data_IF_355886971478
#
_entry.id   IF_355886971478
#
_cell.length_a   1.000
_cell.length_b   1.000
_cell.length_c   1.000
_cell.angle_alpha   90.00
_cell.angle_beta   90.00
_cell.angle_gamma   90.00
#
_symmetry.space_group_name_H-M   'P 1'
#
loop_
_entity.id
_entity.type
_entity.pdbx_description
1 polymer ?
#
# COMPACT_ATOMS: atom_id res chain seq x y z
N UNK A 1 42.88 28.21 -73.28
CA UNK A 1 41.38 27.88 -72.75
C UNK A 1 40.97 28.12 -71.21
N UNK A 2 40.48 29.29 -70.88
CA UNK A 2 40.66 30.00 -69.49
C UNK A 2 38.83 29.97 -69.14
N UNK A 3 38.65 30.45 -68.26
CA UNK A 3 37.45 29.77 -67.38
C UNK A 3 36.22 30.54 -67.43
N UNK A 4 34.62 30.18 -67.47
CA UNK A 4 33.40 30.69 -67.66
C UNK A 4 33.13 30.91 -66.47
N UNK A 5 32.31 32.15 -65.97
CA UNK A 5 31.80 32.46 -64.83
C UNK A 5 30.35 32.00 -64.60
N UNK A 6 29.40 32.05 -63.59
CA UNK A 6 28.46 31.39 -62.78
C UNK A 6 27.08 32.04 -62.97
N UNK A 7 26.46 31.11 -63.29
CA UNK A 7 24.67 31.62 -63.90
C UNK A 7 23.73 31.22 -62.62
N UNK A 8 22.81 32.29 -62.21
CA UNK A 8 21.96 32.41 -61.33
C UNK A 8 20.82 31.54 -60.51
N UNK A 9 20.61 31.64 -59.33
CA UNK A 9 19.88 31.17 -58.51
C UNK A 9 18.23 31.41 -59.26
N UNK A 10 17.74 30.81 -58.77
CA UNK A 10 16.14 30.58 -58.93
C UNK A 10 15.15 30.12 -57.54
N UNK A 11 14.93 30.81 -56.95
CA UNK A 11 14.38 30.68 -55.69
C UNK A 11 13.25 29.88 -55.66
N UNK A 12 12.99 28.57 -54.48
CA UNK A 12 11.57 28.10 -54.97
C UNK A 12 11.19 28.29 -53.73
N UNK A 13 9.91 29.15 -54.11
CA UNK A 13 8.76 29.56 -53.37
C UNK A 13 8.00 28.18 -52.74
N UNK A 14 7.98 28.92 -51.02
CA UNK A 14 7.71 28.21 -49.64
C UNK A 14 6.53 28.66 -49.12
N UNK A 15 4.99 27.72 -49.58
CA UNK A 15 3.79 27.93 -49.18
C UNK A 15 3.85 28.09 -47.54
N UNK A 16 3.40 29.66 -47.18
CA UNK A 16 3.38 29.90 -45.79
C UNK A 16 1.40 29.61 -45.80
N UNK A 17 1.37 28.72 -44.83
CA UNK A 17 0.30 28.63 -44.03
C UNK A 17 0.42 29.42 -41.94
N UNK A 18 -0.41 30.42 -42.75
CA UNK A 18 -1.06 31.11 -41.72
C UNK A 18 -1.01 30.64 -39.85
N UNK A 19 0.02 31.35 -39.52
CA UNK A 19 -0.01 30.76 -37.93
C UNK A 19 -1.55 30.88 -37.04
N UNK A 20 -1.70 29.80 -36.72
CA UNK A 20 -3.47 29.64 -35.84
C UNK A 20 -2.76 30.88 -34.73
N UNK A 21 -3.95 31.89 -34.03
CA UNK A 21 -3.59 32.48 -33.16
C UNK A 21 -2.79 31.80 -32.41
N UNK A 22 -2.39 31.86 -31.05
CA UNK A 22 -2.15 31.28 -29.48
C UNK A 22 -3.10 31.59 -28.50
N UNK A 23 -4.18 30.89 -27.97
CA UNK A 23 -5.05 30.68 -26.93
C UNK A 23 -4.26 31.82 -25.94
N UNK A 24 -5.79 32.57 -25.66
CA UNK A 24 -5.29 33.43 -24.24
C UNK A 24 -4.95 32.64 -23.71
N UNK A 25 -4.35 32.55 -22.43
CA UNK A 25 -4.11 31.91 -21.11
C UNK A 25 -5.51 32.21 -20.49
N UNK A 26 -6.00 30.94 -20.09
CA UNK A 26 -7.13 30.58 -19.10
C UNK A 26 -6.94 31.25 -18.26
N UNK A 27 -8.22 32.52 -17.82
CA UNK A 27 -7.84 32.86 -16.32
C UNK A 27 -7.67 31.62 -15.27
N UNK A 28 -7.14 31.68 -14.05
CA UNK A 28 -7.10 30.48 -12.90
C UNK A 28 -8.35 30.25 -12.66
N UNK A 29 -9.19 29.30 -12.96
CA UNK A 29 -10.19 28.36 -12.67
C UNK A 29 -10.16 27.68 -11.02
N UNK A 30 -9.87 28.74 -10.22
CA UNK A 30 -10.30 28.99 -8.78
C UNK A 30 -8.86 28.33 -8.22
N UNK A 31 -8.95 28.14 -6.23
CA UNK A 31 -7.83 27.65 -6.21
C UNK A 31 -7.11 26.35 -6.78
N UNK A 32 -5.72 26.17 -6.57
CA UNK A 32 -4.93 25.02 -7.35
C UNK A 32 -5.40 23.94 -6.16
N UNK A 33 -5.89 22.49 -6.85
CA UNK A 33 -6.32 21.43 -6.34
C UNK A 33 -5.44 21.10 -5.65
N UNK A 34 -4.54 20.87 -6.25
CA UNK A 34 -2.82 20.53 -5.09
C UNK A 34 -3.01 19.04 -5.02
N UNK A 35 -2.77 18.57 -4.10
CA UNK A 35 -2.71 17.10 -3.24
C UNK A 35 -2.96 17.53 -1.68
N UNK A 36 -4.25 16.78 -1.33
CA UNK A 36 -3.89 16.63 0.44
C UNK A 36 -3.88 15.44 0.35
N UNK A 37 -3.27 15.07 1.23
CA UNK A 37 -2.62 13.41 2.27
C UNK A 37 -3.51 13.86 3.63
N UNK A 38 -3.84 12.95 4.50
CA UNK A 38 -4.49 13.13 5.83
C UNK A 38 -3.37 11.37 6.24
N UNK A 39 -2.80 12.41 7.61
CA UNK A 39 -2.67 11.38 8.03
C UNK A 39 -3.24 10.16 8.57
N UNK A 40 -2.35 9.00 8.60
CA UNK A 40 -3.24 7.75 8.66
C UNK A 40 -2.14 6.76 10.12
N UNK A 41 -2.59 6.83 11.03
CA UNK A 41 -1.59 5.94 11.72
C UNK A 41 -1.46 4.76 12.16
N UNK A 42 -3.17 4.51 11.34
CA UNK A 42 -3.40 2.96 12.05
C UNK A 42 -3.77 2.07 10.28
N UNK A 43 -3.32 1.33 9.96
CA UNK A 43 -4.30 0.24 8.67
C UNK A 43 -4.62 -0.74 9.97
N UNK A 44 -6.09 -1.54 8.59
CA UNK A 44 -6.52 -2.91 9.02
C UNK A 44 -5.33 -4.01 8.15
N UNK A 45 -5.51 -4.91 8.45
CA UNK A 45 -4.97 -6.13 7.64
C UNK A 45 -5.14 -6.19 6.27
N UNK A 46 -6.31 -5.84 6.25
CA UNK A 46 -7.12 -5.54 4.55
C UNK A 46 -6.03 -4.48 3.84
N UNK A 47 -6.32 -4.12 3.99
CA UNK A 47 -5.78 -2.54 3.95
C UNK A 47 -4.06 -2.79 3.48
N UNK A 48 -3.01 -3.67 4.36
CA UNK A 48 -2.02 -3.81 4.50
C UNK A 48 -1.80 -4.94 3.35
N UNK A 49 -2.55 -6.07 3.03
CA UNK A 49 -2.54 -6.77 2.13
C UNK A 49 -2.58 -6.20 0.94
N UNK A 50 -3.36 -5.66 0.64
CA UNK A 50 -4.11 -4.79 -0.65
C UNK A 50 -2.35 -3.60 -0.82
N UNK A 51 -1.80 -2.77 0.22
CA UNK A 51 -0.42 -2.58 -0.06
C UNK A 51 0.35 -3.11 -0.53
N UNK A 52 0.66 -4.50 -0.02
CA UNK A 52 2.05 -5.78 -0.60
C UNK A 52 1.63 -5.79 -2.19
N UNK A 53 0.38 -6.07 -2.51
CA UNK A 53 -0.38 -6.50 -3.63
C UNK A 53 0.27 -5.81 -4.46
N UNK A 54 -0.23 -4.47 -4.50
CA UNK A 54 -0.25 -3.10 -5.50
C UNK A 54 1.32 -2.80 -5.52
N UNK A 55 1.84 -3.28 -4.40
CA UNK A 55 3.67 -2.78 -4.29
C UNK A 55 4.15 -4.02 -5.56
N UNK A 56 3.20 -5.05 -5.39
CA UNK A 56 4.08 -6.31 -6.47
C UNK A 56 5.02 -6.90 -5.21
N UNK A 57 4.90 -7.06 -4.31
CA UNK A 57 5.84 -7.50 -3.29
C UNK A 57 6.10 -9.03 -2.94
N UNK A 58 7.02 -9.70 -3.36
CA UNK A 58 7.20 -10.63 -2.64
C UNK A 58 7.05 -11.11 -1.22
N UNK A 59 5.95 -11.95 -0.79
CA UNK A 59 5.58 -11.88 0.61
C UNK A 59 6.44 -12.48 1.34
N UNK A 60 7.01 -13.51 1.21
CA UNK A 60 8.58 -13.91 1.89
C UNK A 60 9.39 -13.10 2.22
N UNK A 61 9.91 -12.37 1.01
CA UNK A 61 10.95 -11.91 0.64
C UNK A 61 10.70 -10.33 1.66
N UNK A 62 9.97 -10.03 1.74
CA UNK A 62 9.24 -8.62 2.65
C UNK A 62 8.83 -9.34 4.20
N UNK A 63 8.99 -10.56 4.09
CA UNK A 63 8.85 -11.00 5.51
C UNK A 63 10.44 -10.61 5.78
N UNK A 64 11.47 -11.58 5.04
CA UNK A 64 12.65 -11.61 5.76
C UNK A 64 13.49 -10.12 5.57
N UNK A 65 13.26 -9.28 4.93
CA UNK A 65 13.32 -7.86 4.90
C UNK A 65 13.04 -6.89 5.77
N UNK A 66 11.79 -7.20 6.36
CA UNK A 66 10.83 -6.52 6.97
C UNK A 66 11.58 -6.80 8.91
N UNK A 67 11.57 -8.29 8.75
CA UNK A 67 12.50 -8.88 10.27
C UNK A 67 14.14 -8.54 10.28
N UNK A 68 14.74 -8.33 8.97
CA UNK A 68 16.47 -8.22 9.52
C UNK A 68 16.79 -6.20 9.72
N UNK A 69 15.27 -5.63 8.90
CA UNK A 69 15.37 -4.03 9.09
C UNK A 69 14.98 -3.82 10.46
N UNK A 70 13.86 -4.47 11.13
CA UNK A 70 13.96 -3.91 12.52
C UNK A 70 14.58 -4.73 13.84
N UNK A 71 15.69 -6.02 12.82
CA UNK A 71 16.85 -6.23 14.23
C UNK A 71 18.01 -5.46 13.84
N UNK A 72 17.79 -4.73 12.75
CA UNK A 72 19.47 -4.03 12.23
C UNK A 72 19.33 -2.76 12.82
N UNK A 73 17.77 -2.23 13.27
CA UNK A 73 17.59 -0.80 14.12
C UNK A 73 17.72 -1.52 15.30
N UNK A 74 17.31 -2.52 15.95
CA UNK A 74 17.62 -2.94 17.68
C UNK A 74 19.29 -3.48 17.68
N UNK A 75 19.61 -3.74 16.46
CA UNK A 75 21.52 -3.65 16.76
C UNK A 75 22.30 -2.27 16.44
N UNK A 76 21.71 -1.39 16.18
CA UNK A 76 22.27 -0.10 15.82
C UNK A 76 21.86 0.46 17.43
N UNK A 77 21.06 0.44 17.62
CA UNK A 77 20.42 1.50 18.76
C UNK A 77 21.19 0.77 19.83
N UNK A 78 21.61 -0.04 20.16
CA UNK A 78 22.17 -1.03 21.49
C UNK A 78 23.47 -0.56 21.43
N UNK A 79 24.54 -0.37 20.48
CA UNK A 79 25.72 0.28 19.99
C UNK A 79 25.67 1.37 20.61
N UNK A 80 24.84 2.52 20.12
CA UNK A 80 25.12 4.12 20.07
C UNK A 80 23.64 4.24 21.31
N UNK A 81 23.46 3.46 22.60
CA UNK A 81 22.50 4.01 23.42
C UNK A 81 21.67 4.38 22.78
N UNK A 82 20.92 4.47 22.20
CA UNK A 82 19.49 4.61 21.85
C UNK A 82 18.14 4.16 22.26
N UNK A 83 17.34 5.03 23.19
CA UNK A 83 16.14 4.22 24.32
C UNK A 83 15.43 3.69 23.47
N UNK A 84 14.95 2.65 23.57
CA UNK A 84 13.50 2.05 22.97
C UNK A 84 12.53 2.62 23.02
N UNK A 85 12.12 4.06 23.20
CA UNK A 85 11.00 4.95 22.49
C UNK A 85 11.32 5.06 20.96
N UNK A 86 12.90 5.48 20.95
CA UNK A 86 13.53 5.99 19.57
C UNK A 86 13.46 4.80 18.59
N UNK A 87 13.53 3.34 19.33
CA UNK A 87 13.51 2.13 18.65
C UNK A 87 12.08 1.97 18.06
N UNK A 88 10.73 1.88 18.56
CA UNK A 88 9.56 1.82 18.36
C UNK A 88 9.12 3.08 17.23
N UNK A 89 9.28 3.91 17.56
CA UNK A 89 9.36 5.35 16.47
C UNK A 89 10.29 5.43 14.70
N UNK A 90 11.28 4.30 15.24
CA UNK A 90 11.96 3.91 14.04
C UNK A 90 11.65 2.94 12.82
N UNK A 91 10.71 1.68 13.78
CA UNK A 91 10.44 0.48 13.67
C UNK A 91 9.00 1.24 13.17
N UNK A 92 7.80 1.76 13.61
CA UNK A 92 6.79 2.64 12.65
C UNK A 92 7.13 2.93 11.33
N UNK A 93 7.81 4.19 11.36
CA UNK A 93 8.71 4.22 9.81
C UNK A 93 9.01 3.75 9.74
N UNK A 94 9.77 2.67 9.66
CA UNK A 94 9.84 1.25 8.69
C UNK A 94 9.08 0.45 8.43
N UNK A 95 8.39 0.01 8.35
CA UNK A 95 7.16 -0.83 8.19
C UNK A 95 6.45 0.80 7.38
N UNK A 96 6.10 1.62 7.60
CA UNK A 96 5.37 2.24 6.74
C UNK A 96 6.20 2.75 5.63
N UNK A 97 7.09 2.95 5.52
CA UNK A 97 8.38 3.05 4.52
C UNK A 97 7.92 1.83 3.65
N UNK A 98 8.43 0.36 4.36
CA UNK A 98 8.54 -0.98 3.37
C UNK A 98 6.91 -1.32 2.50
N UNK A 99 5.57 -0.57 3.49
CA UNK A 99 4.66 -0.58 3.15
C UNK A 99 4.13 0.02 1.61
N UNK A 100 4.77 1.27 1.54
CA UNK A 100 4.95 2.76 0.60
C UNK A 100 5.31 2.72 -0.34
N UNK A 101 6.66 1.40 -0.63
CA UNK A 101 7.68 1.52 -1.87
C UNK A 101 8.01 0.06 -2.34
N UNK A 102 8.36 0.11 -3.51
CA UNK A 102 9.03 -1.12 -3.37
C UNK A 102 9.98 -2.12 -3.27
N UNK A 103 9.93 -3.41 -2.82
CA UNK A 103 11.70 -3.99 -2.40
C UNK A 103 12.74 -3.38 -3.36
N UNK A 104 12.14 -3.71 -4.68
CA UNK A 104 13.34 -3.20 -5.62
C UNK A 104 14.04 -2.02 -5.86
N UNK A 105 13.18 -0.73 -4.77
CA UNK A 105 13.21 0.76 -5.41
C UNK A 105 14.72 1.18 -4.45
N UNK A 106 14.60 0.62 -2.91
CA UNK A 106 15.09 1.17 -1.45
C UNK A 106 15.37 -0.70 -0.95
N UNK A 107 17.02 -0.47 -0.38
CA UNK A 107 17.28 -1.09 0.06
C UNK A 107 16.61 -1.27 1.82
N UNK A 108 16.60 -1.96 2.03
CA UNK A 108 15.97 -2.58 3.26
C UNK A 108 16.81 -1.83 4.49
N UNK A 109 18.74 -2.00 4.46
CA UNK A 109 19.15 -1.50 5.51
C UNK A 109 19.03 -0.12 5.22
N UNK A 110 19.31 0.66 4.35
CA UNK A 110 18.83 2.28 3.61
C UNK A 110 17.59 2.50 4.94
N UNK A 111 16.41 2.33 4.41
CA UNK A 111 15.40 2.34 4.46
C UNK A 111 15.35 1.80 6.39
N UNK A 112 15.76 1.27 6.77
CA UNK A 112 16.09 0.73 8.01
C UNK A 112 16.62 2.01 9.38
N UNK A 113 18.07 2.45 8.50
CA UNK A 113 18.93 3.07 9.10
C UNK A 113 18.42 5.05 8.70
N UNK A 114 17.81 4.76 7.72
CA UNK A 114 17.46 6.28 7.30
C UNK A 114 16.02 6.32 8.40
N UNK A 115 14.99 5.35 8.65
CA UNK A 115 14.22 5.75 10.09
C UNK A 115 14.34 5.53 10.97
N UNK A 116 16.01 5.37 11.70
CA UNK A 116 16.62 5.55 12.87
C UNK A 116 16.73 6.30 12.86
N UNK A 117 17.36 7.42 11.78
CA UNK A 117 18.47 8.73 11.79
C UNK A 117 16.98 9.66 12.07
N UNK A 118 16.29 9.44 11.47
CA UNK A 118 14.74 10.24 11.26
C UNK A 118 13.99 10.11 13.18
N UNK A 119 13.69 9.05 13.20
CA UNK A 119 13.08 8.65 14.87
C UNK A 119 14.48 9.58 16.05
N UNK A 120 15.79 9.65 15.76
CA UNK A 120 16.67 10.37 16.65
C UNK A 120 16.19 11.50 16.83
N UNK A 121 15.81 12.43 15.34
CA UNK A 121 15.61 13.23 15.40
C UNK A 121 14.14 14.26 15.75
N UNK A 122 13.07 13.40 15.72
CA UNK A 122 11.87 13.24 16.64
C UNK A 122 12.08 12.93 18.13
N UNK A 123 12.83 12.09 18.52
CA UNK A 123 12.72 11.64 19.96
C UNK A 123 13.78 12.49 20.97
N UNK A 124 14.69 13.32 20.44
CA UNK A 124 15.34 14.05 21.38
C UNK A 124 16.46 13.33 21.88
N UNK A 125 17.04 12.58 20.58
CA UNK A 125 18.12 11.79 20.89
C UNK A 125 19.01 11.91 19.62
N UNK A 126 19.88 12.87 19.35
CA UNK A 126 19.88 13.39 17.82
C UNK A 126 21.44 12.40 17.65
N UNK A 127 21.39 11.75 16.69
CA UNK A 127 22.38 10.92 16.09
C UNK A 127 23.11 11.57 14.47
N UNK A 128 24.38 11.89 14.66
CA UNK A 128 24.72 11.52 12.95
C UNK A 128 24.52 10.92 12.06
N UNK A 129 24.55 10.84 11.22
CA UNK A 129 24.02 9.96 9.78
C UNK A 129 24.97 8.80 9.76
N UNK A 130 26.26 9.49 9.46
CA UNK A 130 27.60 8.54 9.59
C UNK A 130 28.14 8.04 11.02
N UNK A 131 27.43 8.25 12.19
CA UNK A 131 27.25 7.65 13.18
C UNK A 131 27.16 6.48 13.34
N UNK A 132 25.22 6.53 12.88
CA UNK A 132 24.37 4.87 12.70
C UNK A 132 24.76 4.05 11.73
N UNK A 133 25.52 4.92 10.41
CA UNK A 133 26.33 4.06 9.48
C UNK A 133 27.34 3.34 9.80
N UNK A 134 28.25 4.23 10.67
CA UNK A 134 29.70 3.42 11.32
C UNK A 134 29.09 2.25 12.00
N UNK A 135 28.28 2.70 13.31
CA UNK A 135 27.60 1.46 13.88
C UNK A 135 27.31 0.35 13.63
N UNK A 136 26.41 0.31 12.20
CA UNK A 136 25.89 -0.19 11.52
C UNK A 136 27.13 -1.61 10.79
N UNK A 137 28.08 -0.51 10.12
CA UNK A 137 29.33 -1.28 9.59
C UNK A 137 30.03 -2.14 10.61
N UNK A 138 30.41 -1.69 11.82
CA UNK A 138 31.36 -2.42 13.01
C UNK A 138 30.57 -3.17 13.44
N UNK A 139 29.14 -3.40 13.48
CA UNK A 139 28.21 -4.77 13.77
C UNK A 139 28.96 -5.60 12.91
N UNK A 140 28.52 -5.45 11.58
CA UNK A 140 28.88 -6.23 10.70
C UNK A 140 30.54 -7.15 10.22
N UNK A 141 31.45 -6.06 10.79
CA UNK A 141 32.67 -6.30 10.93
C UNK A 141 33.49 -5.97 12.06
N UNK A 142 33.41 -7.01 12.70
CA UNK A 142 33.94 -6.75 14.25
C UNK A 142 35.51 -6.41 14.17
N UNK A 143 35.92 -7.72 13.39
CA UNK A 143 37.78 -7.99 13.24
C UNK A 143 38.60 -6.21 12.84
N UNK A 144 37.28 -5.67 12.02
CA UNK A 144 37.78 -4.20 11.18
C UNK A 144 36.75 -3.13 11.12
N UNK A 145 36.85 -2.90 12.27
CA UNK A 145 36.09 -1.32 12.96
C UNK A 145 36.91 -0.23 12.40
N UNK A 146 35.58 0.77 11.79
CA UNK A 146 36.07 1.98 11.57
C UNK A 146 35.54 2.92 12.07
N UNK A 147 36.05 4.03 12.02
CA UNK A 147 35.34 5.42 12.15
C UNK A 147 34.30 6.08 11.80
N UNK A 148 33.32 6.82 12.46
CA UNK A 148 32.44 7.81 11.31
C UNK A 148 33.46 8.82 10.33
N UNK A 149 34.22 9.71 10.23
CA UNK A 149 35.00 9.68 9.40
C UNK A 149 35.35 9.45 8.55
N UNK A 150 35.31 8.33 8.43
CA UNK A 150 35.82 7.44 6.99
C UNK A 150 34.73 8.18 5.93
N UNK A 151 35.28 8.21 4.97
CA UNK A 151 34.85 8.87 3.46
C UNK A 151 33.99 7.68 2.91
N UNK A 152 34.03 6.21 3.32
CA UNK A 152 33.09 5.19 2.92
C UNK A 152 31.53 5.45 3.05
N UNK A 153 31.17 6.01 4.43
CA UNK A 153 30.13 6.44 5.03
C UNK A 153 29.36 7.78 3.78
N UNK A 154 30.60 8.98 3.05
CA UNK A 154 29.86 9.65 2.70
C UNK A 154 28.36 9.69 1.39
N UNK A 155 28.59 8.48 0.67
CA UNK A 155 27.57 8.21 -0.56
C UNK A 155 26.24 8.13 0.40
N UNK A 156 26.47 6.95 1.33
CA UNK A 156 25.24 6.44 2.04
C UNK A 156 24.76 6.70 2.70
N UNK A 157 25.43 7.92 3.57
CA UNK A 157 24.89 9.29 4.23
C UNK A 157 24.27 10.00 3.11
N UNK A 158 24.34 10.62 2.20
CA UNK A 158 23.60 11.35 1.27
C UNK A 158 22.19 10.24 1.10
N UNK A 159 22.53 9.62 0.57
CA UNK A 159 21.34 8.22 0.62
C UNK A 159 20.40 8.61 1.48
N UNK A 160 20.61 7.97 2.98
CA UNK A 160 19.90 8.40 4.07
C UNK A 160 19.18 9.86 4.06
N UNK A 161 20.09 10.31 4.05
CA UNK A 161 19.43 12.19 4.04
C UNK A 161 18.34 12.21 3.03
N UNK A 162 18.45 11.60 1.76
CA UNK A 162 17.50 11.56 0.59
C UNK A 162 16.73 10.79 1.23
N UNK A 163 16.62 9.75 1.89
CA UNK A 163 15.11 8.71 2.50
C UNK A 163 15.11 9.45 3.05
N UNK A 164 15.17 10.46 4.51
CA UNK A 164 14.45 10.96 5.39
C UNK A 164 13.39 11.53 5.05
N UNK A 165 13.16 12.22 3.70
CA UNK A 165 12.12 13.01 2.96
C UNK A 165 11.18 12.22 2.86
N UNK A 166 11.52 11.62 1.89
CA UNK A 166 10.72 10.16 1.60
C UNK A 166 9.62 9.82 2.87
N UNK A 167 10.71 9.59 4.13
CA UNK A 167 10.00 8.63 5.43
C UNK A 167 8.82 9.89 5.74
N UNK A 168 9.27 11.08 6.07
CA UNK A 168 8.61 12.60 6.20
C UNK A 168 6.92 12.28 5.39
N UNK A 169 7.05 12.48 3.87
CA UNK A 169 6.07 12.45 3.46
C UNK A 169 5.22 11.14 3.42
N UNK A 170 5.77 9.90 3.68
CA UNK A 170 5.18 9.08 3.82
C UNK A 170 4.66 8.68 5.03
N UNK A 171 4.97 9.16 6.43
CA UNK A 171 4.21 8.97 7.51
C UNK A 171 3.23 10.39 7.63
N UNK A 172 3.54 11.33 6.90
CA UNK A 172 2.63 12.15 6.40
C UNK A 172 2.80 13.47 7.42
N UNK A 173 4.44 13.78 8.06
CA UNK A 173 4.43 14.96 8.90
C UNK A 173 4.08 14.89 10.34
N UNK A 174 3.10 13.30 10.60
CA UNK A 174 2.55 12.79 12.01
C UNK A 174 3.59 12.24 12.97
N UNK A 175 4.48 13.09 13.63
CA UNK A 175 5.12 11.98 14.38
C UNK A 175 4.74 11.83 15.86
N UNK A 176 3.28 11.73 15.94
CA UNK A 176 2.81 11.01 16.78
C UNK A 176 3.13 9.62 17.67
N UNK A 177 4.04 8.76 18.15
CA UNK A 177 4.43 7.62 18.40
C UNK A 177 3.87 7.21 19.25
N UNK A 178 3.75 5.68 19.56
CA UNK A 178 3.19 5.45 20.92
C UNK A 178 4.08 4.51 21.45
N UNK A 179 4.20 4.60 22.55
CA UNK A 179 4.99 3.48 23.48
C UNK A 179 3.94 2.49 24.55
N UNK A 180 3.83 1.31 24.05
CA UNK A 180 2.81 0.43 24.58
C UNK A 180 3.66 -0.48 25.83
N UNK A 181 4.98 0.11 25.84
CA UNK A 181 5.56 -0.42 27.33
C UNK A 181 5.54 0.62 28.93
N UNK A 182 4.86 1.80 28.49
CA UNK A 182 4.57 2.36 29.29
C UNK A 182 3.23 2.27 30.06
N UNK A 183 2.17 1.85 28.91
CA UNK A 183 1.45 1.28 29.70
C UNK A 183 0.90 -0.61 30.10
N UNK A 184 2.00 -1.16 29.73
CA UNK A 184 2.29 -2.59 30.21
C UNK A 184 2.80 -2.28 31.03
N UNK A 185 3.49 -1.45 31.79
CA UNK A 185 4.20 -1.30 33.45
C UNK A 185 2.72 -1.16 34.38
N UNK A 186 1.91 0.00 33.88
CA UNK A 186 1.04 0.70 34.55
C UNK A 186 0.26 -0.71 34.81
N UNK A 187 -0.90 -1.49 33.99
CA UNK A 187 -1.37 -2.09 33.84
C UNK A 187 -1.24 -4.23 33.98
N UNK A 188 -0.03 -4.24 34.27
CA UNK A 188 0.84 -5.07 34.63
C UNK A 188 0.93 -5.11 36.33
N UNK A 189 1.35 -4.02 36.64
CA UNK A 189 1.21 -3.74 38.43
C UNK A 189 -0.57 -3.34 39.18
N UNK A 190 -1.10 -3.24 38.24
CA UNK A 190 -2.73 -3.09 38.33
C UNK A 190 -3.51 -4.24 38.72
N UNK A 191 -2.81 -5.30 37.39
CA UNK A 191 -3.65 -6.69 37.50
C UNK A 191 -3.03 -7.59 38.32
N UNK A 192 -1.82 -7.63 38.31
CA UNK A 192 -0.70 -8.49 39.37
C UNK A 192 -0.50 -8.30 40.61
N UNK A 193 -0.10 -6.86 40.51
CA UNK A 193 0.17 -6.49 42.51
C UNK A 193 1.50 -6.70 42.24
N UNK A 194 1.74 -7.68 43.53
CA UNK A 194 3.42 -7.86 43.94
C UNK A 194 4.21 -8.77 43.18
N UNK A 195 3.68 -9.79 42.43
CA UNK A 195 3.81 -10.18 41.78
C UNK A 195 4.27 -10.03 40.04
N UNK A 196 4.24 -8.76 39.84
CA UNK A 196 4.18 -8.23 38.66
C UNK A 196 5.76 -8.27 38.09
N UNK A 197 6.66 -8.53 38.60
CA UNK A 197 8.05 -8.39 38.06
C UNK A 197 8.70 -9.25 37.03
N UNK A 198 8.92 -10.27 37.53
CA UNK A 198 9.32 -11.68 36.41
C UNK A 198 8.45 -11.40 35.24
N UNK A 199 6.82 -11.41 35.20
CA UNK A 199 6.16 -11.51 34.14
C UNK A 199 6.33 -9.93 33.49
N UNK A 200 6.65 -9.14 34.37
CA UNK A 200 7.04 -7.84 33.38
C UNK A 200 8.44 -8.13 32.56
N UNK A 201 8.59 -8.50 32.92
CA UNK A 201 10.33 -8.46 32.62
C UNK A 201 10.34 -9.13 31.30
N UNK A 202 9.45 -10.75 31.05
CA UNK A 202 8.93 -11.28 30.28
C UNK A 202 8.58 -10.60 29.20
N UNK A 203 7.34 -9.78 29.62
CA UNK A 203 6.31 -8.96 28.81
C UNK A 203 7.15 -7.93 27.87
N UNK A 204 7.89 -7.11 28.57
CA UNK A 204 8.83 -6.43 27.59
C UNK A 204 9.72 -6.88 26.99
N UNK A 205 10.75 -7.64 27.26
CA UNK A 205 11.50 -8.18 26.09
C UNK A 205 10.39 -8.76 24.88
N UNK A 206 9.09 -9.55 25.07
CA UNK A 206 7.90 -9.89 23.91
C UNK A 206 7.47 -8.42 23.29
N UNK A 207 7.53 -7.60 24.64
CA UNK A 207 7.19 -6.28 23.57
C UNK A 207 8.53 -5.90 22.34
N UNK A 208 9.63 -6.10 22.18
CA UNK A 208 10.57 -5.96 21.28
C UNK A 208 10.19 -6.46 20.29
N UNK A 209 9.90 -7.77 20.50
CA UNK A 209 9.33 -8.74 19.07
C UNK A 209 8.16 -8.80 18.96
N UNK A 210 7.41 -7.79 19.31
CA UNK A 210 6.03 -7.21 18.64
C UNK A 210 6.30 -6.42 17.67
N UNK A 211 7.34 -5.35 17.58
CA UNK A 211 7.58 -4.45 16.56
C UNK A 211 7.96 -5.01 15.30
N UNK A 212 9.04 -6.36 15.33
CA UNK A 212 8.67 -7.76 14.50
C UNK A 212 7.18 -7.87 13.91
N UNK A 213 6.42 -7.35 14.19
CA UNK A 213 5.08 -7.02 13.55
C UNK A 213 4.56 -6.40 12.70
N UNK A 214 3.86 -6.24 12.34
CA UNK A 214 2.78 -4.87 12.33
C UNK A 214 1.47 -5.07 13.16
N UNK A 215 1.77 -5.14 14.41
CA UNK A 215 0.59 -4.55 15.23
C UNK A 215 0.80 -3.25 15.93
N UNK A 216 2.14 -2.98 15.72
CA UNK A 216 2.08 -1.45 15.99
C UNK A 216 1.24 -0.28 15.49
N UNK A 217 1.11 -0.95 13.68
CA UNK A 217 0.36 -0.04 12.82
C UNK A 217 -0.89 -0.70 12.80
N UNK A 218 -1.86 -1.48 12.93
CA UNK A 218 -2.63 -1.90 13.54
C UNK A 218 -3.38 -1.60 14.72
N UNK A 219 -3.03 -1.43 15.73
CA UNK A 219 -3.35 -1.65 16.91
C UNK A 219 -3.03 -0.26 17.98
N UNK A 220 -4.02 -0.05 19.28
CA UNK A 220 -4.10 0.86 20.05
C UNK A 220 -2.91 0.60 20.58
N UNK A 221 -2.32 1.46 21.88
CA UNK A 221 -1.28 1.00 22.79
C UNK A 221 -1.81 0.24 23.87
N UNK A 222 -2.89 0.10 24.44
CA UNK A 222 -3.95 -0.45 25.54
C UNK A 222 -4.34 -1.95 24.76
N UNK A 223 -4.23 -2.32 23.63
CA UNK A 223 -4.46 -3.43 22.99
C UNK A 223 -3.22 -4.32 22.97
N UNK A 224 -2.29 -3.51 22.41
CA UNK A 224 -0.63 -4.18 22.34
C UNK A 224 -0.37 -4.36 23.86
N UNK A 225 -0.60 -3.63 24.40
CA UNK A 225 -0.16 -3.70 26.22
C UNK A 225 -0.69 -4.89 26.92
N UNK A 226 -2.08 -5.14 26.67
CA UNK A 226 -2.78 -6.07 27.33
C UNK A 226 -2.36 -7.52 26.62
N UNK A 227 -2.51 -7.29 24.81
CA UNK A 227 -1.80 -8.90 24.24
C UNK A 227 -0.22 -9.17 25.05
N UNK A 228 0.42 -8.21 25.02
CA UNK A 228 1.47 -8.76 25.72
C UNK A 228 1.57 -9.70 27.13
N UNK A 229 0.87 -8.71 27.65
CA UNK A 229 0.59 -9.31 28.89
C UNK A 229 -0.36 -10.20 29.14
N UNK A 230 -1.30 -10.87 28.47
CA UNK A 230 -1.92 -11.65 28.54
C UNK A 230 -0.89 -12.99 27.72
N UNK A 231 -0.41 -12.82 26.95
CA UNK A 231 0.29 -13.99 26.12
C UNK A 231 1.47 -14.27 26.87
N UNK A 232 1.51 -13.38 27.14
CA UNK A 232 3.00 -13.40 28.77
C UNK A 232 2.43 -14.73 29.81
N UNK A 233 1.55 -14.21 30.10
CA UNK A 233 0.62 -14.80 31.21
C UNK A 233 0.56 -16.35 30.84
N UNK A 234 -0.24 -16.81 29.94
CA UNK A 234 -0.73 -18.16 28.58
C UNK A 234 0.86 -18.63 28.71
N UNK A 235 2.03 -17.95 28.35
CA UNK A 235 3.13 -18.92 28.07
C UNK A 235 3.85 -19.29 29.21
N UNK A 236 3.68 -18.44 30.37
CA UNK A 236 4.22 -18.74 31.91
C UNK A 236 3.32 -19.41 32.32
N UNK A 237 1.83 -19.32 32.48
CA UNK A 237 0.86 -19.71 33.60
C UNK A 237 0.86 -19.20 34.72
N UNK A 238 1.21 -17.92 34.64
CA UNK A 238 1.31 -17.22 35.67
C UNK A 238 0.08 -15.85 35.51
N UNK A 239 -0.78 -16.21 36.42
CA UNK A 239 -1.78 -15.20 36.49
C UNK A 239 -2.47 -15.14 35.40
N UNK A 240 -3.17 -15.89 34.74
CA UNK A 240 -4.01 -16.56 33.49
C UNK A 240 -5.59 -15.67 33.85
N UNK A 241 -6.01 -16.05 35.27
CA UNK A 241 -7.36 -15.86 35.79
C UNK A 241 -7.63 -14.30 36.05
N UNK A 242 -6.30 -13.97 36.71
CA UNK A 242 -6.39 -12.41 36.65
C UNK A 242 -6.49 -11.62 35.66
N UNK A 243 -5.58 -12.32 34.75
CA UNK A 243 -6.40 -10.99 33.48
C UNK A 243 -7.35 -11.50 32.84
N UNK A 244 -7.69 -12.38 32.59
CA UNK A 244 -9.34 -13.25 31.74
C UNK A 244 -10.55 -12.06 32.81
N UNK A 245 -10.31 -11.72 33.75
CA UNK A 245 -11.55 -11.23 34.60
C UNK A 245 -11.08 -9.58 34.02
N UNK A 246 -10.62 -9.30 33.61
CA UNK A 246 -9.74 -7.77 32.95
C UNK A 246 -11.28 -6.95 32.14
N UNK A 247 -11.92 -6.34 32.81
CA UNK A 247 -12.75 -5.18 31.91
C UNK A 247 -11.79 -4.47 30.78
N UNK A 248 -11.76 -4.94 29.48
CA UNK A 248 -11.28 -4.17 28.62
C UNK A 248 -11.87 -2.87 28.11
N UNK A 249 -13.03 -2.89 28.57
CA UNK A 249 -13.83 -0.81 28.48
C UNK A 249 -13.12 0.20 29.41
N UNK A 250 -12.42 -0.60 30.35
CA UNK A 250 -11.85 0.22 31.62
C UNK A 250 -10.51 0.77 30.42
N UNK A 251 -9.76 0.40 29.20
CA UNK A 251 -9.27 0.58 28.70
C UNK A 251 -9.09 0.92 27.45
N UNK A 252 -10.68 1.62 27.13
CA UNK A 252 -10.96 2.24 25.81
C UNK A 252 -10.26 0.79 24.60
N UNK A 253 -10.17 -0.23 24.98
CA UNK A 253 -10.16 -1.20 23.55
C UNK A 253 -10.85 -2.52 23.86
N UNK A 254 -10.93 -3.50 22.78
CA UNK A 254 -11.63 -4.52 22.53
C UNK A 254 -10.88 -5.44 22.46
N UNK A 255 -11.69 -6.91 22.94
CA UNK A 255 -11.15 -8.40 22.69
C UNK A 255 -10.06 -8.73 21.14
N UNK A 256 -11.00 -8.50 20.32
CA UNK A 256 -10.49 -8.24 18.32
C UNK A 256 -8.85 -7.70 18.85
N UNK A 257 -8.81 -6.54 19.20
CA UNK A 257 -7.75 -5.94 19.30
C UNK A 257 -6.14 -6.89 19.79
N UNK A 258 -6.95 -7.58 21.25
CA UNK A 258 -5.65 -8.00 22.39
C UNK A 258 -5.82 -9.56 20.84
N UNK A 259 -6.92 -10.02 21.15
CA UNK A 259 -6.48 -11.59 20.24
C UNK A 259 -5.44 -11.20 18.94
N UNK A 260 -6.10 -10.44 17.96
CA UNK A 260 -5.16 -9.61 16.93
C UNK A 260 -3.98 -9.83 16.95
N UNK A 261 -3.41 -8.68 18.22
CA UNK A 261 -1.97 -8.85 18.81
C UNK A 261 -1.34 -10.11 18.82
N UNK A 262 -2.06 -10.40 19.87
CA UNK A 262 -1.59 -11.97 20.23
C UNK A 262 -1.43 -13.01 19.21
N UNK A 263 -2.47 -13.28 18.18
CA UNK A 263 -2.01 -13.99 16.98
C UNK A 263 -1.14 -13.72 16.32
N UNK A 264 -0.70 -12.11 15.92
CA UNK A 264 0.53 -11.85 15.13
C UNK A 264 1.85 -11.92 15.78
N UNK A 265 2.10 -12.21 16.81
CA UNK A 265 3.17 -11.85 17.93
C UNK A 265 3.13 -14.07 17.82
N UNK A 266 2.53 -14.94 17.58
CA UNK A 266 2.39 -16.23 17.74
C UNK A 266 2.66 -16.65 16.46
N UNK A 267 2.63 -16.17 15.04
CA UNK A 267 2.44 -16.18 13.80
C UNK A 267 4.13 -15.75 13.89
N UNK A 268 4.58 -15.03 14.03
CA UNK A 268 6.01 -14.70 14.76
C UNK A 268 6.94 -15.77 14.86
N UNK A 269 6.78 -16.47 16.10
CA UNK A 269 6.99 -17.59 16.86
C UNK A 269 7.18 -18.28 16.24
N UNK A 270 5.79 -18.70 15.49
CA UNK A 270 5.65 -20.00 14.92
C UNK A 270 6.63 -20.32 13.59
N UNK A 271 7.00 -19.41 12.38
CA UNK A 271 7.57 -19.07 11.54
C UNK A 271 8.92 -18.42 11.53
N UNK A 272 9.20 -18.01 12.63
CA UNK A 272 10.66 -16.71 12.67
C UNK A 272 11.14 -16.71 14.15
N UNK A 273 11.03 -18.23 14.67
CA UNK A 273 11.33 -18.56 16.57
C UNK A 273 13.03 -17.77 16.50
N UNK A 274 13.91 -18.07 15.36
CA UNK A 274 15.16 -17.64 15.82
C UNK A 274 15.35 -16.56 15.47
N UNK A 275 14.44 -15.70 15.21
CA UNK A 275 14.51 -14.09 14.62
C UNK A 275 13.95 -13.21 16.02
N UNK A 276 13.27 -13.62 16.67
CA UNK A 276 12.96 -13.13 18.14
C UNK A 276 13.71 -13.43 19.10
N UNK A 277 13.65 -12.40 20.31
CA UNK A 277 14.43 -12.27 21.73
C UNK A 277 13.60 -13.50 22.91
N UNK A 278 12.54 -13.70 22.54
CA UNK A 278 11.44 -14.38 23.36
C UNK A 278 11.44 -15.65 22.80
N UNK A 279 11.94 -15.89 21.81
CA UNK A 279 11.42 -17.68 20.81
C UNK A 279 12.61 -18.70 21.92
N UNK A 280 13.49 -18.20 21.88
CA UNK A 280 15.02 -18.76 22.91
C UNK A 280 14.83 -19.15 24.47
N UNK A 281 13.49 -18.44 24.61
CA UNK A 281 13.30 -19.08 26.20
C UNK A 281 11.95 -19.61 26.41
N UNK A 282 11.66 -20.21 25.32
CA UNK A 282 10.07 -21.36 25.59
C UNK A 282 10.65 -22.17 24.24
N UNK A 283 9.86 -23.48 24.01
CA UNK A 283 10.04 -24.26 23.27
C UNK A 283 8.74 -23.51 21.99
N UNK A 284 9.09 -24.23 21.14
CA UNK A 284 8.00 -24.19 19.81
C UNK A 284 6.69 -24.39 20.43
N UNK A 285 6.60 -25.69 20.71
CA UNK A 285 5.53 -26.60 20.66
C UNK A 285 4.70 -25.68 21.93
N UNK A 286 5.27 -24.83 22.96
CA UNK A 286 4.44 -24.38 23.73
C UNK A 286 3.78 -22.97 23.39
N UNK A 287 4.68 -22.08 22.03
CA UNK A 287 4.04 -21.23 21.52
C UNK A 287 2.83 -21.67 20.61
N UNK A 288 3.09 -23.02 19.97
CA UNK A 288 1.82 -24.03 18.90
C UNK A 288 0.48 -23.98 20.06
N UNK A 289 0.71 -24.60 21.23
CA UNK A 289 -0.46 -24.63 22.29
C UNK A 289 -1.44 -24.00 22.48
N UNK A 290 -0.05 -22.50 22.94
CA UNK A 290 -0.92 -20.79 23.21
C UNK A 290 -1.88 -20.99 21.77
N UNK A 291 -1.80 -21.17 20.73
CA UNK A 291 -2.14 -20.46 19.48
C UNK A 291 -3.60 -21.22 19.22
N UNK A 292 -3.35 -22.84 19.40
CA UNK A 292 -4.22 -23.32 19.52
C UNK A 292 -5.70 -23.01 20.28
N UNK A 293 -5.06 -22.80 21.43
CA UNK A 293 -5.88 -22.24 22.48
C UNK A 293 -7.18 -21.13 22.21
N UNK A 294 -6.04 -20.04 21.34
CA UNK A 294 -6.79 -18.93 21.39
C UNK A 294 -7.50 -18.21 19.94
N UNK A 295 -6.93 -19.42 18.88
CA UNK A 295 -7.70 -19.70 17.83
C UNK A 295 -9.38 -20.51 17.96
N UNK A 296 -8.70 -21.16 18.98
CA UNK A 296 -10.17 -22.08 19.45
C UNK A 296 -11.75 -20.86 20.10
N UNK A 297 -10.47 -20.08 20.94
CA UNK A 297 -11.63 -18.77 21.44
C UNK A 297 -12.14 -18.22 20.22
N UNK A 298 -11.36 -17.74 19.41
CA UNK A 298 -12.05 -16.63 17.75
C UNK A 298 -12.84 -17.77 16.88
N UNK A 299 -12.68 -19.02 16.86
CA UNK A 299 -14.07 -19.72 16.31
C UNK A 299 -15.12 -19.76 17.06
N UNK A 300 -14.81 -19.73 18.50
CA UNK A 300 -16.29 -20.57 19.78
C UNK A 300 -16.76 -19.46 19.94
N UNK A 301 -16.26 -17.95 19.71
CA UNK A 301 -16.91 -16.94 20.62
C UNK A 301 -18.42 -16.75 19.90
N UNK A 302 -19.34 -16.90 21.32
CA UNK A 302 -20.65 -16.21 20.75
C UNK A 302 -20.92 -15.11 19.63
N UNK A 303 -19.88 -14.24 19.97
CA UNK A 303 -20.32 -12.63 19.60
C UNK A 303 -19.26 -12.35 18.19
N UNK A 304 -19.00 -13.70 17.59
CA UNK A 304 -18.13 -13.68 16.47
C UNK A 304 -16.78 -12.51 16.57
N UNK A 305 -16.25 -13.09 16.97
CA UNK A 305 -14.95 -12.94 17.56
C UNK A 305 -14.23 -13.05 16.25
N UNK A 306 -13.15 -12.26 14.90
CA UNK A 306 -12.70 -12.62 14.35
C UNK A 306 -11.26 -11.75 14.33
N UNK A 307 -10.49 -12.96 13.93
CA UNK A 307 -8.87 -12.86 13.77
C UNK A 307 -8.12 -11.09 13.67
N UNK A 308 -9.16 -10.82 12.44
CA UNK A 308 -9.05 -9.48 12.03
C UNK A 308 -9.96 -8.22 12.36
N UNK A 309 -9.43 -7.62 12.43
CA UNK A 309 -10.24 -6.20 13.13
C UNK A 309 -10.85 -6.10 12.02
N UNK A 310 -11.82 -4.81 11.89
CA UNK A 310 -12.32 -3.98 10.16
C UNK A 310 -12.70 -4.60 9.01
N UNK A 311 -12.33 -5.95 9.09
CA UNK A 311 -12.31 -6.50 7.35
C UNK A 311 -13.89 -6.47 6.68
N UNK A 312 -13.71 -5.70 5.61
CA UNK A 312 -15.19 -5.17 4.60
C UNK A 312 -14.74 -6.39 3.62
N UNK A 313 -16.12 -7.54 3.20
CA UNK A 313 -15.93 -8.27 2.13
C UNK A 313 -16.38 -7.47 0.77
N UNK A 314 -17.13 -6.53 0.86
CA UNK A 314 -16.86 -6.08 -0.15
C UNK A 314 -16.22 -4.25 -1.00
N UNK A 315 -15.21 -4.12 -0.06
CA UNK A 315 -14.25 -2.98 -0.18
C UNK A 315 -13.08 -3.30 -1.05
N UNK A 316 -12.71 -4.53 -1.45
CA UNK A 316 -11.78 -4.80 -2.27
C UNK A 316 -11.89 -4.62 -4.03
N UNK A 317 -13.30 -4.71 -4.06
CA UNK A 317 -13.59 -4.61 -5.50
C UNK A 317 -13.05 -6.19 -5.96
N UNK A 318 -14.79 -6.60 -6.15
CA UNK A 318 -14.53 -8.03 -6.75
C UNK A 318 -13.72 -8.59 -7.45
N UNK A 319 -12.57 -10.04 -7.17
CA UNK A 319 -12.01 -10.74 -8.39
C UNK A 319 -13.09 -11.68 -8.80
N UNK A 320 -14.30 -10.75 -9.34
CA UNK A 320 -14.88 -11.48 -10.67
C UNK A 320 -15.00 -10.62 -11.86
N UNK A 321 -14.21 -11.46 -13.51
CA UNK A 321 -14.60 -11.24 -14.71
C UNK A 321 -15.78 -10.25 -14.72
N UNK A 322 -15.89 -9.37 -14.87
CA UNK A 322 -16.26 -8.94 -16.33
C UNK A 322 -16.14 -7.24 -16.83
N UNK A 323 -15.86 -6.72 -17.48
CA UNK A 323 -15.68 -5.36 -17.96
C UNK A 323 -17.30 -5.14 -18.04
N UNK A 324 -17.73 -4.11 -17.78
CA UNK A 324 -19.09 -3.34 -17.78
C UNK A 324 -18.36 -1.67 -17.10
N UNK A 325 -18.75 -0.71 -17.57
CA UNK A 325 -18.64 0.32 -17.44
C UNK A 325 -19.56 0.69 -15.85
N UNK A 326 -18.75 1.60 -14.92
CA UNK A 326 -19.22 2.06 -13.91
C UNK A 326 -18.47 2.48 -12.87
N UNK A 327 -18.65 4.24 -12.88
CA UNK A 327 -17.56 4.63 -12.67
C UNK A 327 -18.04 4.88 -10.64
N UNK A 328 -17.13 3.86 -9.94
CA UNK A 328 -16.94 3.23 -8.74
C UNK A 328 -15.89 4.78 -8.05
N UNK A 329 -16.95 5.56 -7.40
CA UNK A 329 -17.05 6.82 -6.27
C UNK A 329 -16.15 6.29 -5.10
N UNK A 330 -15.55 5.17 -5.40
CA UNK A 330 -14.82 4.50 -4.06
C UNK A 330 -12.99 4.71 -4.66
N UNK A 331 -13.07 5.31 -5.74
CA UNK A 331 -11.23 5.74 -6.78
C UNK A 331 -10.96 6.64 -6.09
N UNK A 332 -11.66 8.14 -5.42
CA UNK A 332 -11.13 9.03 -5.31
C UNK A 332 -10.31 9.26 -3.72
N UNK A 333 -10.95 8.20 -3.00
CA UNK A 333 -10.19 8.56 -1.60
C UNK A 333 -8.79 8.03 -1.53
N UNK A 334 -7.82 8.34 -2.44
CA UNK A 334 -6.39 8.31 -2.05
C UNK A 334 -5.32 8.52 -0.77
N UNK A 335 -6.21 7.73 -0.20
CA UNK A 335 -5.76 7.83 1.33
C UNK A 335 -4.61 6.58 0.82
N UNK A 336 -3.25 6.83 0.86
CA UNK A 336 -1.91 6.47 0.28
C UNK A 336 -1.97 5.18 -0.63
N UNK A 337 -2.05 6.46 -2.13
CA UNK A 337 -1.73 5.54 -3.20
C UNK A 337 -0.76 4.19 -3.59
N UNK A 338 -1.44 3.37 -3.28
CA UNK A 338 -0.82 1.97 -3.14
C UNK A 338 0.35 1.71 -4.93
N UNK A 339 0.37 2.77 -5.24
CA UNK A 339 1.08 3.02 -6.89
C UNK A 339 2.60 3.29 -6.48
N UNK A 340 3.58 2.99 -6.13
CA UNK A 340 4.89 3.79 -6.55
C UNK A 340 5.31 4.07 -7.77
N UNK A 341 4.71 3.27 -9.04
CA UNK A 341 4.75 3.79 -9.78
C UNK A 341 4.05 5.69 -10.68
N UNK A 342 2.81 5.61 -9.35
CA UNK A 342 2.15 6.92 -9.37
C UNK A 342 2.78 8.24 -8.82
N UNK A 343 3.84 7.47 -7.79
CA UNK A 343 4.42 8.48 -7.31
C UNK A 343 5.55 9.12 -7.66
N UNK A 344 6.54 8.11 -8.74
CA UNK A 344 7.72 8.51 -9.61
C UNK A 344 6.64 9.33 -10.71
N UNK A 345 5.72 9.11 -10.80
CA UNK A 345 5.08 10.08 -12.25
C UNK A 345 4.47 11.04 -11.83
N UNK A 346 4.18 11.49 -10.59
CA UNK A 346 4.16 12.76 -9.61
C UNK A 346 5.42 13.87 -10.51
N UNK A 347 5.46 14.06 -11.34
CA UNK A 347 6.77 15.10 -12.05
C UNK A 347 5.00 16.51 -12.20
N UNK A 348 5.15 17.15 -11.05
CA UNK A 348 5.42 19.13 -11.10
C UNK A 348 3.96 19.64 -10.95
N UNK A 349 2.97 19.18 -11.00
CA UNK A 349 1.75 19.92 -11.11
C UNK A 349 0.92 20.10 -9.79
N UNK A 350 1.55 20.74 -9.06
CA UNK A 350 0.76 21.20 -7.59
C UNK A 350 1.48 20.96 -6.16
N UNK A 351 0.94 21.58 -5.44
CA UNK A 351 1.45 21.51 -4.01
C UNK A 351 1.24 20.28 -3.27
N UNK A 352 1.80 19.50 -2.37
CA UNK A 352 1.24 18.76 -1.82
C UNK A 352 1.46 18.89 -0.34
N UNK A 353 0.19 18.63 0.61
CA UNK A 353 -0.56 19.19 1.48
C UNK A 353 -0.64 17.69 2.47
N UNK A 354 0.03 17.95 4.16
CA UNK A 354 -0.08 16.77 5.03
C UNK A 354 -1.02 17.80 6.07
N UNK A 355 -2.57 17.38 6.34
CA UNK A 355 -3.42 17.57 7.44
C UNK A 355 -3.60 16.23 7.89
N UNK A 356 -4.03 17.12 9.51
CA UNK A 356 -4.53 15.56 10.50
C UNK A 356 -6.28 15.83 10.57
N UNK A 357 -6.64 16.60 10.45
CA UNK A 357 -8.23 17.04 10.16
C UNK A 357 -8.94 16.02 9.08
N UNK A 358 -9.35 14.66 8.89
CA UNK A 358 -10.08 14.23 7.65
C UNK A 358 -11.24 14.82 7.30
N UNK A 359 -12.11 15.51 8.08
CA UNK A 359 -13.40 16.13 7.78
C UNK A 359 -12.74 17.95 7.40
N UNK A 360 -11.85 18.53 7.80
CA UNK A 360 -10.92 19.57 7.02
C UNK A 360 -10.61 19.40 5.71
N UNK A 361 -10.43 18.30 5.26
CA UNK A 361 -9.78 17.85 4.25
C UNK A 361 -10.85 17.32 3.18
N UNK A 362 -12.14 16.73 3.48
CA UNK A 362 -13.24 16.45 2.71
C UNK A 362 -13.37 18.02 2.38
N UNK A 363 -13.60 19.27 3.39
CA UNK A 363 -14.34 20.32 3.22
C UNK A 363 -13.32 20.86 2.11
N UNK A 364 -12.21 20.92 2.50
CA UNK A 364 -11.33 21.34 1.33
C UNK A 364 -11.61 20.93 -0.31
N UNK A 365 -11.31 20.01 -0.50
CA UNK A 365 -11.57 18.88 -1.63
C UNK A 365 -13.00 19.18 -2.55
N UNK A 366 -14.27 19.36 -1.72
CA UNK A 366 -15.52 19.31 -1.88
C UNK A 366 -15.78 20.91 -2.44
N UNK A 367 -15.35 21.68 -1.73
CA UNK A 367 -15.11 23.34 -2.18
C UNK A 367 -14.10 23.53 -3.56
N UNK A 368 -12.75 23.19 -3.36
CA UNK A 368 -11.91 23.11 -4.47
C UNK A 368 -12.56 22.46 -5.79
N UNK A 369 -13.21 20.94 -5.95
CA UNK A 369 -13.81 20.15 -6.56
C UNK A 369 -15.31 21.51 -6.87
N UNK A 370 -15.62 22.31 -6.37
CA UNK A 370 -16.91 23.21 -7.75
C UNK A 370 -16.07 23.88 -8.44
N UNK A 371 -15.03 24.14 -8.40
CA UNK A 371 -14.31 25.13 -9.26
C UNK A 371 -14.09 24.38 -10.66
N UNK A 372 -14.01 23.28 -10.55
CA UNK A 372 -13.63 22.45 -11.74
C UNK A 372 -14.26 21.47 -12.27
N UNK A 373 -15.79 21.77 -11.82
CA UNK A 373 -16.55 21.15 -12.81
C UNK A 373 -16.93 21.56 -14.11
N UNK A 374 -17.22 20.92 -14.96
CA UNK A 374 -17.41 21.03 -16.57
C UNK A 374 -19.28 21.35 -16.37
N UNK A 375 -19.63 22.58 -16.78
CA UNK A 375 -21.12 22.75 -17.52
C UNK A 375 -21.13 22.51 -18.85
N UNK A 376 -21.70 21.20 -18.92
CA UNK A 376 -22.50 21.66 -20.83
C UNK A 376 -23.69 21.72 -20.66
N UNK A 377 -23.53 23.05 -22.10
CA UNK A 377 -25.17 22.60 -22.33
C UNK A 377 -25.59 22.13 -23.89
N UNK A 378 -26.01 21.16 -23.67
CA UNK A 378 -26.74 20.74 -25.01
C UNK A 378 -28.11 21.72 -25.91
N UNK A 379 -27.33 22.16 -26.71
CA UNK A 379 -28.38 22.82 -28.08
C UNK A 379 -28.68 21.80 -29.33
N UNK A 380 -30.61 22.14 -29.29
CA UNK A 380 -31.07 20.95 -30.46
C UNK A 380 -30.51 21.48 -31.57
N UNK A 381 -29.76 21.36 -32.53
CA UNK A 381 -29.62 22.08 -33.90
C UNK A 381 -30.96 21.61 -35.05
N UNK A 382 -32.03 22.37 -35.22
CA UNK A 382 -33.23 21.95 -35.77
C UNK A 382 -32.57 21.86 -37.32
N UNK A 383 -31.95 20.93 -38.19
CA UNK A 383 -31.17 21.37 -39.68
C UNK A 383 -32.80 20.85 -40.31
N UNK A 384 -33.58 21.64 -41.20
CA UNK A 384 -34.24 21.49 -42.24
C UNK A 384 -33.61 21.27 -43.32
N UNK A 385 -33.83 20.12 -44.02
CA UNK A 385 -33.94 19.12 -45.19
C UNK A 385 -34.12 19.54 -46.32
N UNK A 386 -33.79 20.31 -47.37
CA UNK A 386 -34.18 20.56 -48.57
C UNK A 386 -34.96 19.49 -49.03
N UNK A 387 -36.50 19.43 -49.59
CA UNK A 387 -36.82 18.17 -50.69
C UNK A 387 -36.30 18.76 -52.30
N UNK A 388 -35.42 17.64 -52.75
CA UNK A 388 -35.33 17.86 -54.21
C UNK A 388 -36.30 17.47 -54.94
N UNK A 389 -36.78 18.24 -56.70
CA UNK A 389 -37.71 17.79 -57.00
C UNK A 389 -37.21 16.72 -58.29
N UNK A 390 -38.45 16.39 -58.30
CA UNK A 390 -38.31 15.32 -59.29
C UNK A 390 -37.69 15.26 -60.56
N UNK A 391 -36.83 14.73 -61.58
CA UNK A 391 -36.06 14.96 -63.03
C UNK A 391 -37.33 14.22 -63.93
N UNK A 392 -37.20 14.57 -64.87
CA UNK A 392 -37.90 13.89 -66.17
C UNK A 392 -37.19 13.12 -66.79
N UNK A 393 -38.08 11.67 -67.06
CA UNK A 393 -37.63 10.42 -68.22
C UNK A 393 -37.09 11.18 -69.43
N UNK A 394 -36.05 10.70 -70.09
CA UNK A 394 -35.40 10.61 -71.78
C UNK A 394 -34.78 9.25 -71.59
N UNK A 395 -35.96 8.59 -72.48
CA UNK A 395 -35.43 7.01 -73.21
C UNK A 395 -34.58 7.44 -74.23
N UNK A 396 -33.17 6.12 -74.55
CA UNK A 396 -32.79 5.89 -75.84
C UNK A 396 -31.81 4.69 -75.73
N UNK A 397 -32.04 3.90 -76.40
CA UNK A 397 -31.64 2.67 -76.75
C UNK A 397 -30.47 2.50 -77.23
N UNK A 398 -29.40 1.90 -76.57
CA UNK A 398 -28.10 1.56 -77.95
C UNK A 398 -27.99 -0.12 -77.89
N UNK A 399 -27.72 -0.65 -78.67
CA UNK A 399 -27.88 -2.20 -78.86
C UNK A 399 -25.99 -2.53 -79.29
N UNK A 400 -25.59 -3.89 -78.25
CA UNK A 400 -24.89 -4.74 -79.02
C UNK A 400 -23.61 -4.50 -79.66
N UNK A 401 -22.78 -5.54 -78.92
CA UNK A 401 -21.50 -6.67 -79.77
C UNK A 401 -21.37 -7.28 -78.65
N UNK A 402 -20.72 -8.12 -78.93
CA UNK A 402 -19.92 -9.48 -78.01
C UNK A 402 -18.94 -9.91 -78.59
N UNK A 403 -18.02 -9.82 -77.47
CA UNK A 403 -16.67 -10.66 -78.06
C UNK A 403 -16.48 -11.86 -76.91
N UNK A 404 -16.29 -13.23 -77.65
CA UNK A 404 -16.07 -14.48 -76.75
C UNK A 404 -14.67 -14.20 -76.42
N UNK A 405 -14.37 -15.70 -75.78
CA UNK A 405 -13.62 -15.60 -74.75
C UNK A 405 -13.67 -17.48 -73.57
N UNK A 406 -14.32 -18.06 -73.63
CA UNK A 406 -14.04 -19.80 -72.98
C UNK A 406 -13.38 -19.26 -71.85
N UNK A 407 -14.34 -20.42 -70.73
CA UNK A 407 -14.42 -20.62 -69.64
C UNK A 407 -13.73 -22.17 -69.47
N UNK A 408 -13.37 -23.23 -68.42
CA UNK A 408 -14.42 -22.95 -66.75
C UNK A 408 -13.49 -23.57 -66.41
N UNK A 409 -14.05 -23.38 -64.62
CA UNK A 409 -14.44 -24.01 -63.53
C UNK A 409 -14.55 -25.45 -63.06
N UNK A 410 -13.76 -25.91 -62.09
CA UNK A 410 -14.72 -27.04 -61.56
C UNK A 410 -15.68 -26.15 -59.82
N UNK A 411 -17.01 -26.47 -60.05
CA UNK A 411 -17.59 -27.50 -59.08
C UNK A 411 -17.31 -27.30 -58.11
N UNK A 412 -18.41 -27.57 -57.36
CA UNK A 412 -19.87 -27.25 -57.16
C UNK A 412 -20.59 -29.08 -56.40
N UNK A 413 -21.27 -28.66 -55.44
CA UNK A 413 -22.42 -29.43 -54.86
C UNK A 413 -22.94 -28.67 -53.65
N UNK A 414 -24.32 -28.69 -53.59
CA UNK A 414 -25.33 -28.59 -52.18
C UNK A 414 -26.36 -29.56 -52.33
N UNK A 415 -27.23 -29.04 -51.48
CA UNK A 415 -28.80 -29.61 -51.06
C UNK A 415 -28.23 -30.69 -49.97
N UNK A 416 -29.34 -30.58 -48.84
CA UNK A 416 -30.95 -30.32 -48.85
C UNK A 416 -31.77 -30.48 -47.87
N UNK A 417 -32.74 -29.51 -47.06
CA UNK A 417 -33.20 -29.66 -45.90
C UNK A 417 -34.46 -30.60 -46.35
N UNK A 418 -34.77 -31.38 -45.15
CA UNK A 418 -36.15 -31.82 -44.88
C UNK A 418 -36.53 -32.14 -42.97
N UNK A 419 -37.29 -32.16 -42.87
CA UNK A 419 -38.18 -32.41 -41.47
C UNK A 419 -38.01 -34.07 -41.00
N UNK A 420 -38.08 -33.99 -39.89
CA UNK A 420 -39.18 -35.00 -38.93
C UNK A 420 -39.44 -34.92 -37.69
N UNK A 421 -40.52 -35.05 -36.77
CA UNK A 421 -41.38 -34.97 -35.92
C UNK A 421 -41.32 -36.43 -34.90
N UNK A 422 -40.69 -37.01 -33.92
CA UNK A 422 -41.50 -37.33 -33.08
C UNK A 422 -40.74 -37.76 -32.06
N UNK A 423 -40.65 -37.47 -30.92
CA UNK A 423 -42.13 -37.46 -29.59
C UNK A 423 -41.60 -38.79 -28.67
N UNK A 424 -41.92 -38.89 -27.29
CA UNK A 424 -41.11 -39.82 -26.49
C UNK A 424 -40.49 -40.09 -25.89
N UNK A 425 -39.88 -39.74 -24.65
CA UNK A 425 -40.76 -40.50 -23.31
C UNK A 425 -39.68 -41.18 -22.60
N UNK A 426 -39.03 -40.85 -21.77
CA UNK A 426 -37.77 -41.62 -20.82
C UNK A 426 -37.21 -41.16 -19.34
N UNK A 427 -37.91 -41.70 -18.45
CA UNK A 427 -37.90 -41.29 -16.76
C UNK A 427 -36.26 -42.07 -16.53
N UNK A 428 -35.73 -41.64 -15.34
CA UNK A 428 -35.35 -42.37 -14.46
C UNK A 428 -33.86 -42.06 -14.78
N UNK A 429 -32.83 -41.55 -13.22
CA UNK A 429 -32.07 -41.98 -12.05
C UNK A 429 -31.22 -42.85 -12.69
N UNK A 430 -29.98 -42.15 -12.23
CA UNK A 430 -28.77 -42.92 -12.01
C UNK A 430 -27.48 -42.36 -11.56
N UNK A 431 -27.21 -42.42 -10.24
CA UNK A 431 -25.74 -42.10 -9.33
C UNK A 431 -24.18 -42.67 -10.19
N UNK A 432 -23.47 -41.69 -10.45
CA UNK A 432 -22.53 -41.92 -9.36
C UNK A 432 -21.78 -40.30 -9.19
#
# INVERSE_FOLDING_TARGET
MAPSGPKAQQAAATNNSTPTPASEPELPKGPHPGHIQVACQYTSEQRLRRMLRDNKSDPAREDSYRLQGVQLIDNVRNVLHVPVKTFDTACVYYHWFRLSFRDAEYSYQDAAMASLFLACKVEDTIKKSKEILCAAYNIKNPDHPTTQDDKMFDQTSKIIIGLERLILETVGFDFRCRYPQSALRKVTKKIMGDDAQELFSTAMEMSIDMYKTFAPIKQPTFAMALGLLELTARLTGVGVDKIEKVDLSEYHTSRQGVVETMLDLLDLYTQHLKSTKLGNRFDLNKFIEVKIVINNEVDNDPKKLARYGHWCTNCDGGEEENLSNGTSVLKNISFFGSNSAKRNGRNQDGTMRFVFDPEQARRERREVESYFRDEYEEYEVEVEVPIEPERPNHGGHRDGKRHDGGGPWPGGHGRRSHHDRRKGGGNHRGFY
#
